data_IF_092873259419
#
_entry.id   IF_092873259419
#
_cell.length_a   1.000
_cell.length_b   1.000
_cell.length_c   1.000
_cell.angle_alpha   90.00
_cell.angle_beta   90.00
_cell.angle_gamma   90.00
#
_symmetry.space_group_name_H-M   'P 1'
#
loop_
_entity.id
_entity.type
_entity.pdbx_description
1 polymer ?
#
# COMPACT_ATOMS: atom_id res chain seq x y z
N UNK A 1 7.31 -26.61 4.41
CA UNK A 1 6.43 -25.76 4.07
C UNK A 1 5.59 -25.98 2.63
N UNK A 2 4.20 -26.02 2.87
CA UNK A 2 3.49 -26.31 1.60
C UNK A 2 3.79 -25.26 0.89
N UNK A 3 3.87 -25.35 -0.55
CA UNK A 3 4.09 -23.89 -1.40
C UNK A 3 2.83 -23.82 -2.58
N UNK A 4 1.94 -22.84 -2.25
CA UNK A 4 0.95 -22.55 -3.46
C UNK A 4 1.64 -21.49 -4.25
N UNK A 5 0.45 -21.96 -5.05
CA UNK A 5 0.34 -20.90 -6.35
C UNK A 5 -0.55 -19.70 -5.98
N UNK A 6 -0.24 -18.35 -6.63
CA UNK A 6 -0.63 -17.50 -6.07
C UNK A 6 -0.86 -16.87 -7.85
N UNK A 7 -2.07 -16.60 -8.44
CA UNK A 7 -2.44 -16.25 -9.56
C UNK A 7 -3.20 -14.83 -9.43
N UNK A 8 -2.47 -13.59 -9.86
CA UNK A 8 -3.40 -12.27 -9.77
C UNK A 8 -3.15 -11.89 -11.29
N UNK A 9 -4.70 -11.13 -11.12
CA UNK A 9 -5.43 -10.26 -12.48
C UNK A 9 -4.63 -8.88 -12.25
N UNK A 10 -3.61 -8.32 -12.94
CA UNK A 10 -3.55 -6.87 -13.15
C UNK A 10 -3.61 -5.84 -14.80
N UNK A 11 -3.79 -5.28 -14.92
CA UNK A 11 -4.07 -4.49 -15.97
C UNK A 11 -1.99 -4.26 -16.60
N UNK A 12 -2.14 -4.34 -17.95
CA UNK A 12 -1.29 -4.41 -18.69
C UNK A 12 -0.42 -3.32 -18.11
N UNK A 13 -0.80 -1.99 -17.89
CA UNK A 13 0.03 -0.54 -17.94
C UNK A 13 0.38 -0.29 -16.37
N UNK A 14 -0.47 -1.00 -15.89
CA UNK A 14 0.21 -1.40 -14.43
C UNK A 14 1.11 -1.80 -14.10
N UNK A 15 1.11 -3.43 -14.72
CA UNK A 15 2.17 -3.89 -14.83
C UNK A 15 3.60 -3.74 -15.26
N UNK A 16 3.24 -3.13 -16.34
CA UNK A 16 4.82 -2.40 -16.90
C UNK A 16 4.87 -1.90 -15.64
N UNK A 17 4.34 -0.31 -15.47
CA UNK A 17 4.59 0.99 -14.64
C UNK A 17 5.11 -0.06 -13.17
N UNK A 18 4.64 -0.95 -12.22
CA UNK A 18 4.94 -1.32 -11.40
C UNK A 18 6.35 -1.95 -11.44
N UNK A 19 6.46 -3.02 -12.32
CA UNK A 19 7.39 -3.77 -12.87
C UNK A 19 8.62 -3.37 -13.11
N UNK A 20 8.35 -2.26 -13.75
CA UNK A 20 10.02 -1.39 -13.98
C UNK A 20 10.51 -1.00 -12.89
N UNK A 21 9.64 -0.15 -11.73
CA UNK A 21 10.22 0.18 -10.76
C UNK A 21 10.91 -0.89 -9.53
N UNK A 22 9.64 -1.79 -9.71
CA UNK A 22 10.42 -2.87 -9.20
C UNK A 22 11.85 -3.53 -9.58
N UNK A 23 12.08 -3.59 -10.92
CA UNK A 23 13.29 -3.97 -11.42
C UNK A 23 14.51 -2.77 -11.45
N UNK A 24 14.08 -2.02 -11.02
CA UNK A 24 15.57 -0.86 -10.62
C UNK A 24 15.56 -1.22 -9.08
N UNK A 25 14.94 -1.83 -8.37
CA UNK A 25 15.03 -2.45 -7.02
C UNK A 25 15.84 -3.36 -7.15
N UNK A 26 16.21 -4.04 -8.02
CA UNK A 26 16.84 -5.46 -8.32
C UNK A 26 15.47 -6.28 -7.71
N UNK A 27 14.39 -6.15 -7.45
CA UNK A 27 13.45 -7.07 -6.58
C UNK A 27 12.69 -7.58 -8.20
N UNK A 28 12.26 -9.16 -8.29
CA UNK A 28 11.23 -9.72 -8.95
C UNK A 28 10.10 -9.12 -8.45
N UNK A 29 8.97 -9.55 -9.56
CA UNK A 29 7.75 -8.81 -8.92
C UNK A 29 6.86 -10.02 -7.74
N UNK A 30 6.94 -10.98 -7.99
CA UNK A 30 7.42 -12.41 -6.79
C UNK A 30 7.86 -12.51 -5.48
N UNK A 31 9.08 -11.19 -5.41
CA UNK A 31 9.79 -11.25 -4.48
C UNK A 31 8.90 -9.91 -3.55
N UNK A 32 8.60 -8.69 -4.47
CA UNK A 32 8.19 -7.66 -3.63
C UNK A 32 6.41 -7.89 -3.55
N UNK A 33 5.86 -9.27 -4.15
CA UNK A 33 4.80 -9.80 -3.17
C UNK A 33 4.62 -10.47 -2.82
N UNK A 34 5.63 -10.94 -2.15
CA UNK A 34 5.94 -12.02 -0.94
C UNK A 34 6.38 -11.43 0.28
N UNK A 35 6.97 -10.01 0.29
CA UNK A 35 7.21 -9.25 1.44
C UNK A 35 6.03 -8.25 1.84
N UNK A 36 5.52 -7.92 0.72
CA UNK A 36 4.05 -7.48 0.95
C UNK A 36 3.17 -8.29 1.93
N UNK A 37 3.26 -9.38 1.50
CA UNK A 37 2.17 -10.40 2.21
C UNK A 37 2.90 -10.62 3.79
N UNK A 38 4.02 -10.71 3.44
CA UNK A 38 5.07 -11.13 5.09
C UNK A 38 4.69 -10.27 5.83
N UNK A 39 4.53 -8.39 5.51
CA UNK A 39 4.76 -7.58 6.31
C UNK A 39 3.46 -7.82 6.63
N UNK A 40 2.26 -8.16 6.00
CA UNK A 40 1.08 -7.77 6.16
C UNK A 40 0.64 -9.27 7.19
N UNK A 41 0.99 -10.27 7.13
CA UNK A 41 0.96 -11.47 8.14
C UNK A 41 1.55 -11.30 9.53
N UNK A 42 2.51 -10.93 9.54
CA UNK A 42 3.78 -10.26 10.63
C UNK A 42 2.79 -9.19 11.56
N UNK A 43 2.42 -7.64 10.40
CA UNK A 43 2.07 -6.86 11.42
C UNK A 43 0.60 -6.42 11.62
N UNK A 44 -0.35 -7.66 11.13
CA UNK A 44 -1.90 -7.87 10.78
C UNK A 44 -2.59 -6.36 10.18
N UNK A 45 -1.54 -6.05 9.92
CA UNK A 45 -2.25 -4.14 8.99
C UNK A 45 -1.70 -4.44 7.88
N UNK A 46 -1.93 -3.45 6.74
CA UNK A 46 -1.91 -3.14 5.64
C UNK A 46 -0.70 -2.13 5.52
N UNK A 47 0.71 -2.58 5.16
CA UNK A 47 1.91 -1.85 4.85
C UNK A 47 1.66 -0.61 3.90
N UNK A 48 0.66 -0.19 3.65
CA UNK A 48 0.37 0.59 2.60
C UNK A 48 -0.01 2.11 3.11
N UNK A 49 0.48 3.04 3.31
CA UNK A 49 0.14 4.45 3.35
C UNK A 49 -0.77 5.26 2.54
N UNK A 50 -2.20 5.35 3.01
CA UNK A 50 -3.44 5.68 1.90
C UNK A 50 -3.09 7.41 1.53
N UNK A 51 -2.27 7.45 2.22
CA UNK A 51 -2.01 9.14 1.89
C UNK A 51 -1.08 9.42 0.32
N UNK A 52 -1.44 8.56 -0.46
CA UNK A 52 -1.57 8.44 -1.52
C UNK A 52 -2.50 9.84 -2.11
N UNK A 53 -1.77 10.99 -1.83
CA UNK A 53 -2.30 12.32 -2.17
C UNK A 53 -2.87 12.40 -3.98
N UNK A 54 -4.18 11.96 -4.21
CA UNK A 54 -5.16 12.21 -5.07
C UNK A 54 -4.78 14.22 -4.44
N UNK A 55 -4.14 14.71 -5.43
CA UNK A 55 -4.48 16.07 -5.69
C UNK A 55 -5.77 16.71 -6.12
N UNK A 56 -6.22 16.25 -4.88
CA UNK A 56 -7.90 16.44 -5.18
C UNK A 56 -7.94 17.69 -3.85
N UNK A 57 -8.41 18.44 -3.96
CA UNK A 57 -8.60 19.81 -2.41
C UNK A 57 -9.31 19.29 -1.65
N UNK A 58 -9.22 18.14 -0.88
CA UNK A 58 -10.25 17.98 -0.29
C UNK A 58 -9.12 17.68 1.36
N UNK A 59 -8.67 18.49 1.49
CA UNK A 59 -8.18 18.61 3.20
C UNK A 59 -9.22 17.59 3.86
N UNK A 60 -9.11 16.42 4.85
CA UNK A 60 -10.05 15.95 5.83
C UNK A 60 -10.17 16.86 6.72
N UNK A 61 -11.53 17.20 7.12
CA UNK A 61 -12.13 18.25 7.59
C UNK A 61 -11.52 17.52 9.25
N UNK A 62 -11.07 18.35 9.59
CA UNK A 62 -10.63 18.42 10.95
C UNK A 62 -12.05 18.44 11.85
N UNK A 63 -12.61 17.31 12.22
CA UNK A 63 -13.51 17.02 13.30
C UNK A 63 -13.35 17.83 14.40
N UNK A 64 -14.39 19.46 14.77
CA UNK A 64 -13.68 19.89 15.80
C UNK A 64 -14.61 19.21 16.84
N UNK A 65 -13.30 18.54 17.57
CA UNK A 65 -13.73 17.85 18.63
C UNK A 65 -12.45 18.46 19.66
N UNK A 66 -11.84 19.78 20.00
CA UNK A 66 -11.51 20.49 21.20
C UNK A 66 -12.53 21.18 21.83
N UNK A 67 -13.25 20.47 22.79
CA UNK A 67 -14.28 20.86 23.93
C UNK A 67 -12.96 21.46 25.09
N UNK A 68 -12.24 22.40 24.95
CA UNK A 68 -12.18 23.15 26.26
C UNK A 68 -12.88 24.54 26.56
N UNK A 69 -13.60 24.39 27.63
CA UNK A 69 -13.92 24.82 28.78
C UNK A 69 -12.61 25.63 29.15
N UNK A 70 -12.79 27.03 29.69
CA UNK A 70 -12.30 27.72 30.82
C UNK A 70 -12.81 29.14 30.71
N UNK A 71 -13.36 29.14 32.09
CA UNK A 71 -14.21 30.66 32.25
C UNK A 71 -15.35 31.55 31.56
#
# INVERSE_FOLDING_TARGET
MSTTNYNIRLDQELKDKAFSVLEGYGLTPSQAIKLFLHQVAETNSIPLSFDYHVNSNNSPIKTVAESHSND
#
